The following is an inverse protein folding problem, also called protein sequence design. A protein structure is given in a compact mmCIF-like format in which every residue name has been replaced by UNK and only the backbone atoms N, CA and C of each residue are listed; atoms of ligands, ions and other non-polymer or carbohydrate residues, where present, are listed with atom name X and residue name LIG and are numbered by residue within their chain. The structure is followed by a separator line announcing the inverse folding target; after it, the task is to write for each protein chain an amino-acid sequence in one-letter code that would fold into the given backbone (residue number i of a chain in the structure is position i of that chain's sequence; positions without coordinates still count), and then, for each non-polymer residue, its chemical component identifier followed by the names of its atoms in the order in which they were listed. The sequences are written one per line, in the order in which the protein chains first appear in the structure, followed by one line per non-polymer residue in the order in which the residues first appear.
data_IF_665672774858
#
_entry.id   IF_665672774858
#
_cell.length_a   1.000
_cell.length_b   1.000
_cell.length_c   1.000
_cell.angle_alpha   90.00
_cell.angle_beta   90.00
_cell.angle_gamma   90.00
#
_symmetry.space_group_name_H-M   'P 1'
#
loop_
_entity.id
_entity.type
_entity.pdbx_description
1 polymer ?
#
# COMPACT_ATOMS: atom_id res chain seq x y z
N UNK A 1 -9.10 -27.94 14.27
CA UNK A 1 -9.98 -27.60 14.73
C UNK A 1 -10.16 -28.15 15.89
N UNK A 2 -9.31 -28.16 17.19
CA UNK A 2 -9.37 -29.52 18.61
C UNK A 2 -10.77 -28.99 19.40
N UNK A 3 -11.46 -27.92 19.24
CA UNK A 3 -12.21 -27.53 20.10
C UNK A 3 -14.03 -26.64 19.55
N UNK A 4 -14.41 -27.12 20.08
CA UNK A 4 -15.97 -26.28 19.75
C UNK A 4 -16.13 -24.57 19.69
N UNK A 5 -15.30 -24.28 20.93
CA UNK A 5 -15.14 -23.06 20.69
C UNK A 5 -14.50 -22.68 19.50
N UNK A 6 -13.29 -23.24 19.17
CA UNK A 6 -12.98 -22.62 18.07
C UNK A 6 -13.47 -22.18 16.85
N UNK A 7 -14.33 -23.23 16.72
CA UNK A 7 -15.35 -22.95 15.55
C UNK A 7 -16.01 -21.80 16.12
N UNK A 8 -16.48 -21.40 17.04
CA UNK A 8 -17.54 -20.42 17.62
C UNK A 8 -16.50 -19.11 17.11
N UNK A 9 -15.37 -19.12 17.54
CA UNK A 9 -14.76 -17.63 17.52
C UNK A 9 -14.09 -17.34 15.80
N UNK A 10 -14.09 -18.51 15.11
CA UNK A 10 -14.09 -18.66 13.44
C UNK A 10 -15.55 -18.28 12.63
N UNK A 11 -16.69 -18.45 13.34
CA UNK A 11 -17.70 -18.27 12.67
C UNK A 11 -18.13 -17.03 13.10
N UNK A 12 -17.41 -16.08 14.63
CA UNK A 12 -17.86 -15.17 14.61
C UNK A 12 -16.96 -13.92 13.87
N UNK A 13 -16.21 -14.07 13.33
CA UNK A 13 -15.14 -13.33 12.37
C UNK A 13 -15.91 -12.83 11.16
N UNK A 14 -16.19 -14.37 10.39
CA UNK A 14 -16.83 -14.63 9.44
C UNK A 14 -18.24 -14.46 8.92
N UNK A 15 -19.29 -13.86 10.24
CA UNK A 15 -20.23 -13.33 10.32
C UNK A 15 -20.22 -12.35 10.21
N UNK A 16 -19.20 -11.74 11.20
CA UNK A 16 -19.00 -9.86 11.02
C UNK A 16 -18.69 -9.47 9.80
N UNK A 17 -17.66 -9.96 9.23
CA UNK A 17 -17.26 -9.61 7.92
C UNK A 17 -18.09 -9.78 6.72
N UNK A 18 -19.18 -11.06 6.74
CA UNK A 18 -20.42 -11.30 5.98
C UNK A 18 -21.26 -9.69 6.11
N UNK A 19 -21.33 -9.33 7.18
CA UNK A 19 -22.09 -8.76 7.55
C UNK A 19 -22.02 -7.21 7.36
N UNK A 20 -20.57 -6.72 7.83
CA UNK A 20 -19.91 -5.64 7.07
C UNK A 20 -19.72 -5.81 6.07
N UNK A 21 -19.41 -6.61 4.97
CA UNK A 21 -19.31 -6.63 3.85
C UNK A 21 -20.42 -6.08 2.92
N UNK A 22 -21.97 -6.65 3.39
CA UNK A 22 -23.29 -6.55 2.55
C UNK A 22 -23.38 -4.81 3.25
N UNK A 23 -23.19 -4.01 4.80
CA UNK A 23 -23.42 -3.13 4.90
C UNK A 23 -22.49 -1.96 4.53
N UNK A 24 -21.46 -2.42 4.24
CA UNK A 24 -20.49 -1.61 3.33
C UNK A 24 -20.94 -1.37 2.06
N UNK A 25 -21.02 -2.65 1.21
CA UNK A 25 -21.61 -2.36 0.03
C UNK A 25 -22.93 -1.79 -0.32
N UNK A 26 -23.97 -1.68 0.95
CA UNK A 26 -25.43 -1.31 0.82
C UNK A 26 -24.92 0.42 0.71
N UNK A 27 -24.19 0.55 1.27
CA UNK A 27 -23.82 2.34 1.25
C UNK A 27 -23.00 2.97 0.51
N UNK A 28 -21.46 2.29 0.25
CA UNK A 28 -20.76 2.96 -0.61
C UNK A 28 -21.23 2.60 -1.95
N UNK A 29 -21.83 1.17 -2.22
CA UNK A 29 -22.13 1.13 -3.78
C UNK A 29 -21.21 0.39 -4.71
N UNK A 30 -20.20 0.19 -3.80
CA UNK A 30 -19.04 -0.30 -4.26
C UNK A 30 -18.04 -1.12 -3.53
N UNK A 31 -16.84 -1.85 -3.98
CA UNK A 31 -15.94 -3.00 -3.22
C UNK A 31 -14.96 -2.28 -3.03
N UNK A 32 -14.52 -0.56 -3.90
CA UNK A 32 -13.24 0.06 -3.48
C UNK A 32 -13.51 0.93 -2.55
N UNK A 33 -13.80 0.48 -0.93
CA UNK A 33 -13.92 0.97 0.10
C UNK A 33 -12.52 0.71 1.21
N UNK A 34 -12.02 1.55 2.13
CA UNK A 34 -11.03 1.40 3.09
C UNK A 34 -11.25 -0.04 4.00
N UNK A 35 -12.16 -0.48 4.40
CA UNK A 35 -12.78 -1.29 4.98
C UNK A 35 -13.30 -2.38 4.30
N UNK A 36 -13.06 -2.77 2.65
CA UNK A 36 -12.82 -3.86 2.60
C UNK A 36 -11.40 -4.27 2.34
N UNK A 37 -10.60 -3.32 2.11
CA UNK A 37 -9.22 -3.64 1.92
C UNK A 37 -8.62 -3.67 2.60
N UNK A 38 -9.34 -3.46 4.14
CA UNK A 38 -8.51 -3.94 5.52
C UNK A 38 -9.18 -5.19 5.56
N UNK A 39 -10.40 -5.58 5.94
CA UNK A 39 -11.03 -6.85 6.29
C UNK A 39 -10.67 -8.15 5.54
N UNK A 40 -11.21 -7.80 4.23
CA UNK A 40 -11.08 -9.25 3.23
C UNK A 40 -9.46 -9.85 3.14
N UNK A 41 -8.59 -9.13 2.93
CA UNK A 41 -7.34 -10.25 2.84
C UNK A 41 -6.90 -10.72 4.22
N UNK A 42 -6.88 -9.53 5.40
CA UNK A 42 -6.72 -10.06 6.66
C UNK A 42 -7.45 -11.68 6.71
N UNK A 43 -8.71 -11.61 6.35
CA UNK A 43 -9.62 -12.78 6.30
C UNK A 43 -9.40 -13.71 5.96
N UNK A 44 -8.61 -13.90 4.78
CA UNK A 44 -8.64 -14.67 3.78
C UNK A 44 -7.08 -15.21 4.05
N UNK A 45 -5.98 -14.29 5.12
CA UNK A 45 -5.07 -14.80 5.48
C UNK A 45 -5.29 -15.49 6.79
N UNK A 46 -6.14 -15.23 7.29
CA UNK A 46 -6.39 -15.76 8.71
C UNK A 46 -6.67 -17.20 8.37
N UNK A 47 -7.79 -17.36 7.31
CA UNK A 47 -8.36 -18.67 7.57
C UNK A 47 -7.42 -19.90 6.38
N UNK A 48 -6.46 -19.41 5.88
CA UNK A 48 -5.53 -20.40 5.17
C UNK A 48 -4.53 -20.38 6.48
N UNK A 49 -4.05 -19.49 7.29
CA UNK A 49 -3.07 -19.47 8.41
C UNK A 49 -3.28 -20.99 9.42
N UNK A 50 -4.39 -20.62 9.75
CA UNK A 50 -5.46 -21.30 11.16
C UNK A 50 -5.20 -22.79 10.55
N UNK A 51 -5.34 -23.18 9.82
CA UNK A 51 -5.45 -24.47 9.41
C UNK A 51 -3.97 -25.29 8.62
N UNK A 52 -3.08 -24.31 8.27
CA UNK A 52 -1.76 -24.11 7.53
C UNK A 52 -0.45 -24.14 8.63
N UNK A 53 -0.39 -23.50 9.68
CA UNK A 53 0.14 -23.17 10.47
C UNK A 53 1.21 -24.42 11.52
N UNK A 54 0.53 -25.15 11.93
CA UNK A 54 0.76 -26.36 12.72
C UNK A 54 1.34 -27.38 11.98
N UNK A 55 1.19 -27.73 10.15
CA UNK A 55 1.86 -28.02 9.68
C UNK A 55 3.41 -27.94 9.20
N UNK A 56 3.28 -26.65 9.22
CA UNK A 56 4.41 -26.07 8.63
C UNK A 56 5.46 -25.39 9.80
N UNK A 57 5.28 -25.92 11.44
CA UNK A 57 6.20 -26.39 12.50
C UNK A 57 5.70 -24.59 13.10
N UNK A 58 4.48 -23.67 12.82
CA UNK A 58 4.60 -22.96 13.37
C UNK A 58 3.75 -23.06 14.90
N UNK A 59 3.85 -22.17 15.83
CA UNK A 59 3.29 -22.05 17.40
C UNK A 59 2.12 -21.90 17.20
N UNK A 60 0.96 -22.77 18.36
CA UNK A 60 -0.51 -22.46 17.94
C UNK A 60 -1.22 -21.25 17.84
N UNK A 61 -2.12 -20.84 17.15
CA UNK A 61 -2.72 -20.11 16.99
C UNK A 61 -4.18 -19.84 18.29
N UNK A 62 -4.38 -18.77 18.88
CA UNK A 62 -4.65 -18.17 19.90
C UNK A 62 -6.29 -17.70 19.08
N UNK A 63 -7.28 -18.71 19.66
CA UNK A 63 -8.21 -18.28 18.95
C UNK A 63 -9.16 -16.85 19.47
N UNK A 64 -9.05 -16.59 20.79
CA UNK A 64 -9.79 -15.53 21.71
C UNK A 64 -9.00 -13.83 20.88
N UNK A 65 -7.91 -14.16 19.96
CA UNK A 65 -7.19 -12.84 19.42
C UNK A 65 -8.46 -12.50 18.53
N UNK A 66 -9.24 -13.40 18.01
CA UNK A 66 -10.07 -13.09 16.56
C UNK A 66 -10.85 -11.88 17.25
N UNK A 67 -11.17 -12.12 18.24
CA UNK A 67 -12.40 -10.70 19.54
C UNK A 67 -11.67 -9.45 19.27
N UNK A 68 -10.18 -9.57 19.27
CA UNK A 68 -9.67 -7.88 19.72
C UNK A 68 -9.46 -7.76 17.91
N UNK A 69 -9.65 -8.55 16.83
CA UNK A 69 -9.86 -8.15 15.40
C UNK A 69 -11.29 -7.68 15.21
N UNK A 70 -12.21 -8.45 15.35
CA UNK A 70 -13.59 -7.93 15.54
C UNK A 70 -13.97 -6.73 16.12
N UNK A 71 -13.33 -6.22 17.54
CA UNK A 71 -13.74 -5.07 17.97
C UNK A 71 -12.92 -3.94 16.70
N UNK A 72 -11.84 -4.25 16.62
CA UNK A 72 -10.99 -3.07 15.92
C UNK A 72 -11.58 -3.03 14.38
N UNK A 73 -12.53 -4.29 13.63
CA UNK A 73 -13.43 -4.06 12.60
C UNK A 73 -14.59 -3.37 12.27
N UNK A 74 -14.86 -3.59 14.10
CA UNK A 74 -16.19 -2.75 14.13
C UNK A 74 -15.74 -1.28 14.84
N UNK A 75 -14.88 -1.07 15.12
CA UNK A 75 -14.46 0.86 15.55
C UNK A 75 -14.12 0.67 14.35
N UNK A 76 -13.13 0.50 13.14
CA UNK A 76 -12.91 1.15 11.84
C UNK A 76 -14.69 1.50 10.63
N UNK A 77 -15.16 0.43 10.85
CA UNK A 77 -16.36 0.70 10.49
C UNK A 77 -17.59 1.91 10.51
N UNK A 78 -17.13 2.03 12.14
CA UNK A 78 -17.93 3.58 12.40
C UNK A 78 -18.27 4.78 11.30
N UNK A 79 -16.96 5.11 10.65
CA UNK A 79 -16.99 6.50 10.53
C UNK A 79 -17.31 6.08 9.29
N UNK A 80 -17.24 5.09 7.94
CA UNK A 80 -17.46 4.71 7.32
C UNK A 80 -19.59 4.74 6.94
N UNK A 81 -19.95 4.16 8.24
CA UNK A 81 -21.60 3.89 8.14
C UNK A 81 -21.94 5.72 8.42
N UNK A 82 -21.39 6.18 8.91
CA UNK A 82 -21.71 7.61 9.34
C UNK A 82 -21.69 8.93 8.45
N UNK A 83 -20.52 8.68 7.68
CA UNK A 83 -19.84 9.41 6.37
C UNK A 83 -20.99 9.12 5.23
N UNK A 84 -21.08 7.53 4.70
CA UNK A 84 -21.99 6.95 3.88
C UNK A 84 -23.13 7.34 4.07
N UNK A 85 -23.74 7.38 5.33
CA UNK A 85 -25.18 7.68 5.54
C UNK A 85 -25.25 9.07 5.20
N UNK A 86 -24.67 10.20 5.49
CA UNK A 86 -24.54 11.68 5.48
C UNK A 86 -24.58 11.58 4.22
N UNK A 87 -23.90 11.41 2.83
CA UNK A 87 -23.88 11.18 1.74
C UNK A 87 -25.01 10.93 0.65
N UNK A 88 -25.37 9.28 1.23
CA UNK A 88 -26.92 8.64 0.76
C UNK A 88 -27.65 9.96 0.97
N UNK A 89 -28.00 10.66 3.02
CA UNK A 89 -29.00 11.22 3.14
C UNK A 89 -29.02 12.67 2.18
N UNK A 90 -28.44 13.16 1.78
CA UNK A 90 -28.06 14.74 0.62
C UNK A 90 -28.15 14.05 -0.78
N UNK A 91 -28.39 12.34 -0.79
CA UNK A 91 -28.35 12.03 -2.42
C UNK A 91 -27.14 12.45 -3.19
N UNK A 92 -26.08 13.09 -2.71
CA UNK A 92 -25.12 12.92 -3.53
C UNK A 92 -24.70 11.78 -3.94
N UNK A 93 -24.37 11.46 -5.52
CA UNK A 93 -23.59 10.40 -6.01
C UNK A 93 -22.36 9.43 -5.59
N UNK A 94 -22.44 8.61 -5.20
CA UNK A 94 -21.33 8.01 -4.58
C UNK A 94 -20.26 7.03 -5.27
N UNK A 95 -20.78 6.79 -6.92
CA UNK A 95 -19.36 6.69 -7.32
C UNK A 95 -20.12 7.85 -9.29
N UNK A 96 -18.82 7.83 -9.21
CA UNK A 96 -18.43 8.61 -10.81
C UNK A 96 -17.52 7.50 -11.62
N UNK A 97 -17.62 7.22 -13.15
CA UNK A 97 -16.71 7.07 -13.68
C UNK A 97 -15.31 8.06 -13.62
N UNK A 98 -14.09 7.53 -13.94
CA UNK A 98 -12.74 8.08 -14.01
C UNK A 98 -13.31 8.81 -15.05
N UNK A 99 -12.41 10.12 -15.01
CA UNK A 99 -12.43 11.07 -15.80
C UNK A 99 -11.59 10.44 -17.41
N UNK A 100 -11.92 9.95 -18.21
CA UNK A 100 -10.58 9.01 -18.74
C UNK A 100 -9.42 10.39 -19.75
N UNK A 101 -8.88 10.82 -18.96
CA UNK A 101 -7.93 12.28 -19.47
C UNK A 101 -6.64 11.03 -20.22
N UNK A 102 -6.06 11.68 -21.58
CA UNK A 102 -4.98 11.15 -21.87
C UNK A 102 -3.90 11.01 -21.42
N UNK A 103 -3.06 10.50 -21.18
CA UNK A 103 -1.58 10.42 -20.38
C UNK A 103 -0.87 11.98 -20.76
N UNK A 104 -0.73 12.82 -19.43
CA UNK A 104 -0.12 13.89 -19.47
C UNK A 104 1.40 14.00 -19.78
N UNK A 105 1.72 14.73 -20.83
CA UNK A 105 3.38 14.89 -21.46
C UNK A 105 4.29 15.06 -20.26
N UNK A 106 3.40 16.12 -19.27
CA UNK A 106 4.36 16.41 -17.97
C UNK A 106 5.24 15.08 -17.01
N UNK A 107 3.73 14.55 -16.83
CA UNK A 107 4.01 12.83 -15.95
C UNK A 107 5.05 12.07 -17.08
N UNK A 108 4.99 11.95 -18.36
CA UNK A 108 6.11 11.11 -18.68
C UNK A 108 7.28 11.89 -18.71
N UNK A 109 7.57 12.97 -18.73
CA UNK A 109 8.53 13.75 -18.60
C UNK A 109 9.18 13.80 -17.14
N UNK A 110 8.33 13.46 -15.91
CA UNK A 110 8.87 13.77 -14.69
C UNK A 110 9.15 11.92 -14.41
N UNK A 111 8.66 11.32 -15.03
CA UNK A 111 8.85 9.94 -14.93
C UNK A 111 9.98 9.34 -15.47
N UNK A 112 10.64 9.52 -16.55
CA UNK A 112 11.49 9.59 -17.34
C UNK A 112 12.75 10.38 -16.60
N UNK A 113 12.92 11.68 -15.88
CA UNK A 113 13.50 12.40 -14.90
C UNK A 113 13.94 11.43 -13.62
N UNK A 114 12.83 11.03 -12.82
CA UNK A 114 13.07 10.38 -11.64
C UNK A 114 13.70 8.80 -12.19
N UNK A 115 13.29 8.07 -13.00
CA UNK A 115 14.09 6.80 -13.61
C UNK A 115 15.51 6.94 -13.88
N UNK A 116 16.07 8.21 -14.47
CA UNK A 116 17.15 8.37 -14.90
C UNK A 116 17.91 8.98 -13.21
N UNK A 117 17.63 9.74 -12.72
CA UNK A 117 18.19 9.46 -11.18
C UNK A 117 18.18 8.49 -10.60
N UNK A 118 17.61 8.07 -10.50
CA UNK A 118 17.45 6.28 -9.98
C UNK A 118 18.80 5.97 -10.58
N UNK A 119 18.55 5.33 -11.89
CA UNK A 119 19.71 4.96 -12.64
C UNK A 119 21.21 5.52 -12.74
N UNK A 120 21.45 6.97 -12.50
CA UNK A 120 22.44 7.41 -12.14
C UNK A 120 22.45 7.51 -10.73
N UNK A 121 21.56 7.09 -9.57
CA UNK A 121 22.08 6.82 -8.43
C UNK A 121 22.54 5.84 -8.24
N UNK A 122 22.37 4.46 -8.94
CA UNK A 122 22.49 3.15 -8.46
C UNK A 122 23.31 2.80 -9.51
N UNK A 123 24.25 3.53 -10.61
CA UNK A 123 25.31 3.55 -10.80
C UNK A 123 26.80 4.24 -9.82
N UNK A 124 26.14 5.29 -9.41
CA UNK A 124 27.33 5.81 -8.49
C UNK A 124 27.38 4.99 -7.23
N UNK A 125 26.38 4.30 -6.66
CA UNK A 125 26.37 3.50 -5.70
C UNK A 125 27.25 2.32 -6.05
N UNK A 126 27.37 1.17 -7.03
CA UNK A 126 28.04 0.37 -7.82
C UNK A 126 29.58 0.94 -7.79
N UNK A 127 29.62 2.14 -8.05
CA UNK A 127 30.89 2.97 -7.94
C UNK A 127 31.86 2.93 -6.62
N UNK A 128 30.86 3.44 -5.69
CA UNK A 128 31.10 3.94 -4.35
C UNK A 128 30.61 2.67 -3.51
N UNK A 129 30.20 1.70 -3.36
CA UNK A 129 29.84 0.89 -1.82
C UNK A 129 31.14 -0.29 -2.46
N UNK A 130 31.39 -0.37 -1.48
CA UNK A 130 32.28 -1.92 -1.36
C UNK A 130 31.18 -3.39 -0.93
N UNK A 131 30.12 -2.85 -0.50
CA UNK A 131 28.81 -3.94 -0.60
C UNK A 131 28.17 -4.79 -1.89
N UNK A 132 27.99 -5.76 -2.18
CA UNK A 132 27.96 -6.20 -3.39
C UNK A 132 25.67 -6.34 -3.82
N UNK A 133 25.57 -6.24 -4.69
CA UNK A 133 24.26 -5.58 -5.02
C UNK A 133 23.42 -6.73 -4.57
N UNK A 134 22.38 -6.39 -3.64
CA UNK A 134 21.51 -7.67 -3.29
C UNK A 134 22.11 -7.40 -1.68
N UNK A 135 23.05 -6.87 -0.96
CA UNK A 135 22.72 -6.75 0.46
C UNK A 135 21.97 -5.93 0.83
N UNK A 136 22.42 -6.22 2.42
CA UNK A 136 21.33 -4.56 3.18
C UNK A 136 21.97 -3.28 3.02
N UNK A 137 23.22 -3.76 2.93
CA UNK A 137 24.36 -2.29 3.52
C UNK A 137 24.57 -1.30 1.19
N UNK A 138 24.03 -2.41 0.94
CA UNK A 138 24.14 -2.09 -0.17
C UNK A 138 22.66 -1.01 -0.69
N UNK A 139 21.69 -1.47 -0.18
CA UNK A 139 20.30 -1.27 -0.36
C UNK A 139 20.15 0.16 0.22
N UNK A 140 20.83 0.34 1.48
CA UNK A 140 21.01 1.37 2.81
C UNK A 140 21.97 2.31 1.87
N UNK A 141 22.94 2.51 1.40
CA UNK A 141 24.06 2.94 0.29
C UNK A 141 22.54 3.64 -0.54
N UNK A 142 22.30 2.90 -1.64
CA UNK A 142 21.23 2.88 -2.75
C UNK A 142 20.00 3.52 -2.01
N UNK A 143 19.15 3.62 -1.32
CA UNK A 143 18.25 4.55 -0.68
C UNK A 143 18.63 6.17 -0.35
N UNK A 144 19.82 6.52 -0.60
CA UNK A 144 20.42 7.52 0.04
C UNK A 144 19.45 7.78 1.08
N UNK A 145 19.88 9.17 1.51
CA UNK A 145 19.24 10.06 2.29
C UNK A 145 18.98 11.73 1.66
N UNK A 146 18.14 12.28 2.64
CA UNK A 146 17.67 13.63 1.78
C UNK A 146 16.83 13.43 1.10
N UNK A 147 17.55 14.03 -0.34
CA UNK A 147 16.76 14.64 -1.48
C UNK A 147 16.60 13.23 -2.24
N UNK A 148 17.47 12.70 -2.27
CA UNK A 148 17.55 11.18 -3.42
C UNK A 148 16.55 10.32 -2.36
N UNK A 149 15.94 9.72 -0.68
CA UNK A 149 14.89 9.35 -0.50
C UNK A 149 13.93 9.85 -1.03
N UNK A 150 13.55 10.90 -0.73
CA UNK A 150 12.35 12.02 -1.92
C UNK A 150 11.51 11.56 -3.03
N UNK A 151 13.65 11.23 -4.18
CA UNK A 151 12.88 11.31 -5.64
C UNK A 151 12.56 10.27 -5.66
N UNK A 152 13.45 8.85 -4.54
CA UNK A 152 12.46 7.25 -4.62
C UNK A 152 11.51 7.26 -4.04
N UNK A 153 10.74 7.85 -3.12
CA UNK A 153 9.27 7.80 -2.90
C UNK A 153 8.43 8.60 -4.15
N UNK A 154 8.77 9.23 -5.10
CA UNK A 154 8.26 10.14 -6.02
C UNK A 154 8.10 9.05 -6.98
N UNK A 155 8.99 7.50 -7.27
CA UNK A 155 8.99 7.06 -8.30
C UNK A 155 7.36 5.92 -7.75
N UNK A 156 6.80 5.73 -6.75
CA UNK A 156 5.65 5.21 -6.08
C UNK A 156 4.63 5.47 -6.69
N UNK A 157 4.39 6.82 -6.79
CA UNK A 157 3.00 7.41 -7.69
C UNK A 157 3.29 7.26 -8.98
N UNK A 158 4.19 7.66 -9.44
CA UNK A 158 4.48 7.37 -10.62
C UNK A 158 4.68 5.81 -11.14
N UNK A 159 5.09 4.78 -10.85
CA UNK A 159 4.84 3.98 -10.82
C UNK A 159 3.23 3.31 -10.84
N UNK A 160 2.36 3.61 -10.10
CA UNK A 160 0.83 3.33 -9.71
C UNK A 160 0.42 3.93 -10.90
N UNK A 161 0.92 5.31 -11.75
CA UNK A 161 -0.26 6.16 -12.57
C UNK A 161 0.34 5.01 -14.00
N UNK A 162 1.72 4.66 -14.14
CA UNK A 162 2.14 4.41 -15.20
C UNK A 162 1.81 2.81 -15.19
N UNK A 163 1.21 2.10 -14.33
CA UNK A 163 0.53 0.97 -14.62
C UNK A 163 -0.97 1.54 -14.77
N UNK A 164 -1.81 2.31 -14.24
CA UNK A 164 -2.94 2.73 -14.77
C UNK A 164 -3.09 3.04 -16.43
N UNK A 165 -2.14 3.54 -16.44
CA UNK A 165 -1.67 3.85 -18.25
C UNK A 165 -1.05 2.56 -19.22
N UNK A 166 -0.95 1.99 -18.73
CA UNK A 166 -0.24 0.62 -19.25
C UNK A 166 -1.19 0.09 -20.32
N UNK A 167 -1.74 0.43 -21.47
CA UNK A 167 -2.64 -0.27 -22.16
C UNK A 167 -1.71 -0.57 -23.80
N UNK A 168 -2.35 -0.85 -25.18
CA UNK A 168 -1.82 -0.97 -25.97
C UNK A 168 -1.21 -0.22 -26.98
N UNK A 169 -2.13 0.91 -26.61
CA UNK A 169 -1.32 2.35 -27.03
C UNK A 169 -0.32 2.96 -26.55
N UNK A 170 0.06 2.29 -25.11
CA UNK A 170 1.21 2.93 -24.15
C UNK A 170 2.20 2.17 -23.75
N UNK A 171 2.93 1.03 -24.83
CA UNK A 171 3.35 -0.14 -24.46
C UNK A 171 4.83 0.77 -24.47
N UNK A 172 5.21 1.59 -24.59
CA UNK A 172 6.46 2.03 -24.72
C UNK A 172 6.60 2.68 -23.12
N UNK A 173 6.00 3.05 -22.30
CA UNK A 173 5.72 2.86 -20.97
C UNK A 173 6.32 1.84 -20.00
N UNK A 174 6.92 0.71 -20.87
CA UNK A 174 7.45 -0.53 -20.18
C UNK A 174 8.30 -0.45 -19.30
N UNK A 175 9.63 0.37 -20.24
CA UNK A 175 10.59 0.58 -20.02
C UNK A 175 10.66 1.46 -18.79
N UNK A 176 9.97 2.30 -18.72
CA UNK A 176 10.02 3.72 -17.37
C UNK A 176 9.33 2.46 -16.15
N UNK A 177 8.52 1.70 -16.23
CA UNK A 177 7.92 0.56 -15.47
C UNK A 177 8.98 -0.17 -15.01
N UNK A 178 9.72 -0.61 -15.65
CA UNK A 178 10.71 -1.57 -15.37
C UNK A 178 11.58 -0.76 -14.75
N UNK A 179 12.04 -0.18 -14.97
CA UNK A 179 13.06 1.01 -14.19
C UNK A 179 12.49 1.47 -12.62
N UNK A 180 11.16 1.58 -12.68
CA UNK A 180 11.01 2.29 -11.24
C UNK A 180 10.58 0.90 -10.20
N UNK A 181 10.18 -0.41 -11.09
CA UNK A 181 10.46 -1.67 -10.41
C UNK A 181 11.17 -1.90 -10.00
N UNK A 182 12.69 -1.63 -10.68
CA UNK A 182 13.72 -2.04 -10.31
C UNK A 182 14.11 -1.44 -9.43
N UNK A 183 14.18 -0.02 -9.25
CA UNK A 183 15.03 0.81 -8.54
C UNK A 183 14.39 0.17 -6.80
N UNK A 184 12.70 0.12 -6.83
CA UNK A 184 12.57 -0.29 -5.76
C UNK A 184 12.61 -1.61 -5.34
N UNK A 185 12.70 -2.62 -6.04
CA UNK A 185 13.80 -3.96 -5.77
C UNK A 185 15.13 -3.74 -5.47
N UNK A 186 15.79 -3.39 -5.70
CA UNK A 186 17.24 -3.26 -5.44
C UNK A 186 17.40 -2.52 -3.75
N UNK A 187 16.03 -1.45 -3.18
CA UNK A 187 16.06 -1.52 -2.42
C UNK A 187 15.69 -2.12 -1.16
N UNK A 188 15.10 -3.60 -1.97
CA UNK A 188 15.29 -4.35 -0.50
C UNK A 188 13.49 -4.07 -0.26
N UNK A 189 12.73 -2.88 -0.15
CA UNK A 189 11.59 -3.23 0.15
C UNK A 189 10.40 -3.41 -0.45
N UNK A 190 10.74 -5.22 -0.34
CA UNK A 190 9.37 -5.71 -0.86
C UNK A 190 8.01 -5.42 -0.95
N UNK A 191 7.45 -4.80 0.76
CA UNK A 191 6.32 -4.43 0.57
C UNK A 191 5.82 -2.95 -0.21
N UNK A 192 6.74 -2.43 -0.19
CA UNK A 192 6.81 -0.77 -0.97
C UNK A 192 6.32 -1.31 -2.00
N UNK A 193 7.26 -2.39 -2.85
CA UNK A 193 6.43 -2.87 -4.40
C UNK A 193 5.15 -3.29 -4.35
N UNK A 194 5.01 -4.14 -3.49
CA UNK A 194 4.04 -4.87 -3.34
C UNK A 194 2.60 -3.74 -3.28
N UNK A 195 2.80 -3.12 -2.65
CA UNK A 195 1.78 -2.13 -2.29
C UNK A 195 1.77 -1.27 -3.39
N UNK A 196 2.78 -0.98 -4.24
CA UNK A 196 2.60 0.27 -5.63
C UNK A 196 1.95 -0.48 -6.62
N UNK A 197 2.46 -1.75 -6.69
CA UNK A 197 1.85 -2.84 -7.99
C UNK A 197 0.19 -2.77 -7.53
N UNK A 198 -0.26 -3.50 -6.29
CA UNK A 198 -1.25 -3.51 -5.91
C UNK A 198 -2.43 -2.48 -5.81
N UNK A 199 -1.80 -1.23 -5.93
CA UNK A 199 -2.46 0.32 -5.87
C UNK A 199 -3.05 0.59 -7.50
N UNK A 200 -1.88 0.31 -8.23
CA UNK A 200 -1.81 0.04 -9.90
C UNK A 200 -3.14 -0.50 -10.60
N UNK A 201 -2.97 -1.68 -9.90
CA UNK A 201 -3.93 -3.03 -10.00
C UNK A 201 -5.17 -2.52 -9.87
N UNK A 202 -5.65 -2.30 -8.60
CA UNK A 202 -6.38 -1.62 -8.25
C UNK A 202 -7.37 -0.24 -9.00
N UNK A 203 -6.19 0.36 -9.08
CA UNK A 203 -6.54 1.51 -10.29
C UNK A 203 -7.10 1.47 -11.35
N UNK A 204 -6.61 0.40 -11.58
CA UNK A 204 -7.10 -0.28 -13.48
C UNK A 204 -8.28 -0.84 -13.10
N UNK A 205 -8.44 -1.43 -12.05
CA UNK A 205 -10.04 -2.51 -11.83
C UNK A 205 -11.09 -1.26 -11.72
N UNK A 206 -10.78 -0.12 -11.31
CA UNK A 206 -11.55 0.89 -10.62
C UNK A 206 -12.40 2.05 -12.06
N UNK A 207 -10.99 2.08 -12.66
CA UNK A 207 -11.18 2.81 -14.29
C UNK A 207 -11.69 1.48 -15.37
N UNK A 208 -11.82 0.85 -14.63
CA UNK A 208 -12.76 -0.13 -15.88
C UNK A 208 -11.73 -0.77 -17.30
N UNK A 209 -10.42 -0.40 -16.81
CA UNK A 209 -9.00 -1.22 -17.61
C UNK A 209 -8.87 -2.42 -17.54
N UNK A 210 -9.18 -2.71 -16.75
CA UNK A 210 -8.92 -4.16 -16.46
C UNK A 210 -10.58 -4.94 -15.89
N UNK A 211 -11.06 -6.04 -15.99
CA UNK A 211 -12.00 -6.84 -15.22
C UNK A 211 -11.42 -7.58 -14.66
N UNK A 212 -12.21 -7.37 -13.47
CA UNK A 212 -12.03 -8.64 -11.80
C UNK A 212 -12.27 -9.49 -12.56
N UNK A 213 -11.39 -10.82 -13.07
CA UNK A 213 -11.33 -12.10 -13.61
C UNK A 213 -10.50 -13.06 -12.33
N UNK A 214 -10.85 -14.51 -12.45
CA UNK A 214 -10.33 -15.19 -12.28
C UNK A 214 -8.58 -15.27 -12.49
N UNK A 215 -8.83 -15.41 -13.72
CA UNK A 215 -7.59 -15.36 -14.21
C UNK A 215 -6.59 -13.76 -13.71
N UNK A 216 -7.19 -12.68 -13.81
CA UNK A 216 -6.60 -11.58 -12.89
C UNK A 216 -5.99 -11.75 -11.64
N UNK A 217 -6.71 -12.44 -11.01
CA UNK A 217 -6.67 -13.08 -9.63
C UNK A 217 -5.21 -14.01 -9.27
N UNK A 218 -5.65 -14.86 -10.11
CA UNK A 218 -4.32 -15.77 -10.06
C UNK A 218 -2.77 -15.37 -11.10
N UNK A 219 -3.10 -14.54 -12.04
CA UNK A 219 -2.18 -13.63 -12.13
C UNK A 219 -1.03 -12.67 -11.19
N UNK A 220 -1.70 -11.97 -10.60
CA UNK A 220 -1.58 -10.88 -9.86
C UNK A 220 -1.05 -12.11 -8.47
N UNK A 221 -1.89 -12.71 -8.07
CA UNK A 221 -1.18 -13.39 -6.94
C UNK A 221 0.32 -14.56 -7.36
N UNK A 222 0.25 -14.86 -8.30
CA UNK A 222 1.53 -15.86 -8.84
C UNK A 222 2.24 -14.45 -9.59
N UNK A 223 2.17 -13.51 -9.91
CA UNK A 223 3.30 -12.64 -9.98
C UNK A 223 4.10 -12.33 -8.53
N UNK A 224 3.30 -11.96 -7.49
CA UNK A 224 3.35 -11.48 -6.05
C UNK A 224 4.00 -12.72 -5.38
N UNK A 225 3.83 -13.50 -5.54
CA UNK A 225 4.55 -15.22 -4.74
C UNK A 225 5.91 -15.08 -6.30
N UNK A 226 5.75 -14.74 -7.38
CA UNK A 226 6.93 -14.96 -8.16
C UNK A 226 8.38 -13.95 -7.98
N UNK A 227 7.93 -12.94 -7.52
CA UNK A 227 8.43 -11.92 -7.40
C UNK A 227 9.21 -12.13 -5.71
N UNK A 228 8.21 -12.64 -5.16
CA UNK A 228 9.13 -13.10 -3.58
C UNK A 228 9.79 -14.48 -3.77
N UNK A 229 9.87 -14.88 -4.57
CA UNK A 229 10.75 -16.33 -4.87
C UNK A 229 11.99 -15.86 -5.49
N UNK A 230 11.89 -14.72 -6.57
CA UNK A 230 12.74 -14.01 -7.26
C UNK A 230 13.91 -13.68 -6.25
N UNK A 231 13.39 -12.86 -5.45
CA UNK A 231 13.97 -11.49 -4.06
C UNK A 231 14.93 -12.39 -3.48
N UNK A 232 14.13 -13.73 -3.21
CA UNK A 232 14.67 -14.77 -2.22
C UNK A 232 16.10 -15.56 -3.00
N UNK A 233 15.95 -15.54 -4.38
CA UNK A 233 16.72 -17.04 -4.88
C UNK A 233 17.98 -15.84 -5.95
N UNK A 234 17.54 -15.13 -6.28
CA UNK A 234 18.23 -14.20 -7.23
C UNK A 234 19.52 -13.42 -6.52
N UNK A 235 18.95 -12.71 -5.76
CA UNK A 235 19.73 -11.84 -4.56
C UNK A 235 21.40 -12.38 -4.24
N UNK A 236 20.86 -13.65 -3.51
CA UNK A 236 21.89 -14.49 -2.48
C UNK A 236 22.80 -15.29 -3.80
N UNK A 237 22.21 -15.78 -5.01
CA UNK A 237 22.91 -16.38 -5.97
C UNK A 237 24.28 -15.33 -6.36
N UNK A 238 23.60 -13.72 -6.61
CA UNK A 238 24.44 -13.06 -7.24
C UNK A 238 25.55 -12.47 -5.98
N UNK A 239 25.09 -12.67 -5.07
CA UNK A 239 25.82 -11.56 -4.20
C UNK A 239 27.14 -13.17 -3.79
N UNK A 240 26.82 -14.16 -3.76
CA UNK A 240 27.71 -15.61 -3.14
C UNK A 240 29.13 -15.83 -3.89
N UNK A 241 28.63 -15.94 -5.27
CA UNK A 241 29.22 -16.73 -6.42
C UNK A 241 29.58 -18.30 -6.56
N UNK A 242 28.22 -18.62 -5.36
CA UNK A 242 28.31 -19.76 -5.40
C UNK A 242 26.80 -20.37 -6.30
N UNK A 243 27.23 -20.39 -7.34
CA UNK A 243 25.90 -20.47 -8.16
C UNK A 243 24.83 -21.68 -8.24
N UNK A 244 24.95 -22.70 -6.95
CA UNK A 244 24.04 -23.61 -7.15
C UNK A 244 22.73 -23.92 -6.39
N UNK A 245 21.70 -23.87 -6.99
CA UNK A 245 20.41 -24.10 -6.29
C UNK A 245 20.46 -25.86 -5.81
N UNK A 246 20.20 -24.98 -4.28
CA UNK A 246 20.58 -26.64 -3.17
C UNK A 246 19.16 -26.59 -2.86
N UNK A 247 19.03 -27.67 -2.03
CA UNK A 247 17.62 -28.35 -1.46
C UNK A 247 17.14 -27.42 -0.21
N UNK A 248 18.44 -26.91 0.02
CA UNK A 248 18.37 -26.46 1.59
C UNK A 248 18.16 -24.85 1.48
N UNK A 249 18.35 -24.51 0.05
CA UNK A 249 18.16 -22.78 0.10
C UNK A 249 16.85 -22.77 -0.88
N UNK A 250 16.09 -24.44 -1.26
CA UNK A 250 14.54 -24.44 -1.96
C UNK A 250 13.97 -23.99 -0.36
N UNK A 251 14.20 -25.04 0.43
CA UNK A 251 13.62 -25.34 1.82
C UNK A 251 13.24 -24.04 2.54
N UNK A 252 14.52 -23.17 2.88
CA UNK A 252 14.38 -21.65 3.10
C UNK A 252 13.71 -20.95 2.74
N UNK A 253 13.75 -20.77 1.08
CA UNK A 253 12.90 -20.00 0.58
C UNK A 253 11.52 -20.24 0.93
N UNK A 254 10.63 -21.30 1.00
CA UNK A 254 9.39 -21.84 1.01
C UNK A 254 9.07 -21.72 2.66
N UNK A 255 10.44 -22.07 3.43
CA UNK A 255 9.66 -21.75 4.97
C UNK A 255 9.61 -20.29 5.33
N UNK A 256 10.57 -19.36 4.17
CA UNK A 256 10.43 -17.96 4.49
C UNK A 256 8.64 -17.25 4.25
N UNK A 257 8.86 -18.01 2.81
CA UNK A 257 7.67 -17.58 2.34
C UNK A 257 6.37 -17.73 3.09
N UNK A 258 6.08 -19.26 4.01
CA UNK A 258 5.02 -19.20 5.10
C UNK A 258 5.26 -18.70 6.10
N UNK A 259 6.55 -18.45 6.51
CA UNK A 259 6.66 -17.46 7.98
C UNK A 259 6.30 -15.86 7.50
N UNK A 260 6.70 -15.29 6.22
CA UNK A 260 5.96 -14.07 5.91
C UNK A 260 4.55 -13.94 6.12
N UNK A 261 4.06 -15.32 5.46
CA UNK A 261 2.46 -15.40 5.14
C UNK A 261 1.49 -15.54 6.46
N UNK A 262 2.47 -15.94 7.63
CA UNK A 262 1.71 -16.22 8.54
C UNK A 262 2.24 -15.55 9.99
N UNK A 263 3.24 -14.91 10.05
CA UNK A 263 3.43 -14.06 11.03
C UNK A 263 2.60 -13.14 11.59
N UNK A 264 2.55 -12.08 10.72
CA UNK A 264 1.63 -11.14 10.94
C UNK A 264 0.20 -11.76 11.73
N UNK A 265 -0.22 -12.35 11.37
CA UNK A 265 -1.54 -13.25 11.94
C UNK A 265 -1.17 -13.84 13.85
N UNK A 266 -0.27 -15.12 13.43
CA UNK A 266 0.47 -15.10 14.64
C UNK A 266 0.72 -14.36 15.86
N UNK A 267 1.74 -13.24 14.96
CA UNK A 267 1.63 -12.22 16.28
C UNK A 267 0.59 -11.56 17.18
N UNK A 268 -0.03 -11.31 16.51
CA UNK A 268 -1.36 -10.83 17.30
C UNK A 268 -1.35 -12.20 18.66
N UNK A 269 -1.52 -13.24 17.83
CA UNK A 269 -2.19 -13.93 18.81
C UNK A 269 -1.38 -14.30 19.93
N UNK A 270 -0.09 -14.00 19.54
CA UNK A 270 1.24 -14.88 20.34
C UNK A 270 1.35 -13.68 21.99
N UNK A 271 1.16 -11.93 21.41
CA UNK A 271 1.04 -11.49 21.98
C UNK A 271 -0.17 -11.27 23.09
N UNK A 272 -1.18 -11.83 23.21
CA UNK A 272 -2.32 -11.98 23.38
C UNK A 272 -2.06 -13.38 24.66
N UNK A 273 -1.94 -14.19 24.35
CA UNK A 273 -0.99 -15.90 24.92
C UNK A 273 -0.16 -15.12 26.25
N UNK A 274 0.60 -14.13 26.28
CA UNK A 274 1.61 -13.77 26.96
C UNK A 274 0.90 -12.13 27.78
N UNK A 275 -0.27 -12.18 27.48
CA UNK A 275 -0.48 -10.83 28.09
C UNK A 275 0.07 -9.37 27.96
N UNK A 276 1.09 -8.95 26.59
CA UNK A 276 1.46 -7.92 26.20
C UNK A 276 0.81 -6.70 25.83
N UNK A 277 -0.41 -6.11 25.92
CA UNK A 277 -1.13 -4.99 25.78
C UNK A 277 -0.09 -3.66 26.32
N UNK A 278 -0.02 -2.95 25.73
CA UNK A 278 0.17 -1.51 26.06
C UNK A 278 1.78 -1.87 26.15
N UNK A 279 2.63 -2.49 25.58
CA UNK A 279 3.98 -2.35 25.92
C UNK A 279 4.75 -1.83 25.41
N UNK A 280 4.98 -1.21 24.13
CA UNK A 280 5.74 -0.20 23.82
C UNK A 280 5.01 1.10 23.63
N UNK A 281 5.16 2.08 23.52
CA UNK A 281 5.59 3.84 23.08
C UNK A 281 4.43 4.08 21.90
N UNK A 282 3.33 4.41 22.57
CA UNK A 282 2.27 4.95 21.46
C UNK A 282 3.01 6.10 20.02
N UNK A 283 4.01 6.91 20.67
CA UNK A 283 4.80 7.19 19.78
C UNK A 283 5.29 6.90 18.56
N UNK A 284 5.51 5.24 18.36
CA UNK A 284 5.71 4.53 17.04
C UNK A 284 5.00 4.81 16.32
N UNK A 285 3.52 4.76 16.86
CA UNK A 285 2.53 4.33 15.70
C UNK A 285 1.98 5.95 15.45
N UNK A 286 2.39 6.83 16.09
CA UNK A 286 2.33 8.41 15.34
C UNK A 286 3.63 9.10 14.94
N UNK A 287 4.63 8.22 14.79
CA UNK A 287 6.08 8.66 14.71
C UNK A 287 6.59 9.35 13.51
N UNK A 288 5.69 9.30 12.06
CA UNK A 288 5.69 10.17 11.23
C UNK A 288 5.22 11.74 11.17
N UNK A 289 4.10 12.06 12.61
CA UNK A 289 4.25 13.70 12.49
C UNK A 289 4.71 13.89 13.58
N UNK A 290 5.54 12.71 14.35
CA UNK A 290 6.73 13.26 15.18
C UNK A 290 7.83 13.92 15.19
N UNK A 291 8.58 12.87 13.86
CA UNK A 291 9.31 12.74 12.98
C UNK A 291 9.96 14.23 12.17
N UNK A 292 8.38 14.33 11.59
CA UNK A 292 8.19 16.01 10.69
C UNK A 292 8.50 16.47 11.58
N UNK A 293 7.82 17.04 13.12
CA UNK A 293 7.89 18.14 14.00
C UNK A 293 9.41 18.02 14.21
N UNK A 294 10.20 17.23 14.66
CA UNK A 294 11.51 17.38 14.91
C UNK A 294 12.44 17.38 13.84
N UNK A 295 12.30 16.98 12.79
CA UNK A 295 13.27 17.61 11.56
C UNK A 295 13.05 18.90 11.09
N UNK A 296 11.71 19.73 11.63
CA UNK A 296 11.34 21.25 11.35
C UNK A 296 11.85 21.87 12.28
N UNK A 297 11.80 21.38 13.62
CA UNK A 297 12.14 21.89 15.44
C UNK A 297 13.96 21.65 15.02
N UNK A 298 14.19 21.14 14.63
CA UNK A 298 15.56 20.49 14.49
C UNK A 298 16.21 19.87 15.73
N UNK A 299 15.17 19.61 17.10
CA UNK A 299 15.86 19.26 18.47
C UNK A 299 15.25 17.74 18.90
N UNK A 300 15.17 17.03 17.71
CA UNK A 300 14.44 15.47 18.55
C UNK A 300 15.14 14.44 17.58
N UNK A 301 15.27 13.47 18.35
CA UNK A 301 15.72 12.18 17.88
C UNK A 301 14.49 11.58 16.75
N UNK A 302 15.32 10.93 15.71
CA UNK A 302 13.94 10.04 14.78
C UNK A 302 13.74 8.81 15.30
N UNK A 303 12.55 8.78 15.28
CA UNK A 303 11.98 7.53 16.15
C UNK A 303 11.63 6.73 14.75
N UNK A 304 12.63 5.14 15.00
CA UNK A 304 12.47 4.32 13.81
C UNK A 304 11.17 3.92 13.74
N UNK A 305 10.19 3.87 12.97
CA UNK A 305 9.07 3.18 12.41
C UNK A 305 9.28 1.58 12.08
N UNK A 306 9.68 1.15 13.08
CA UNK A 306 10.20 -0.44 13.23
C UNK A 306 9.54 -0.82 15.02
N UNK A 307 8.52 -2.14 14.23
CA UNK A 307 8.25 -2.67 16.04
C UNK A 307 9.54 -3.48 15.94
N UNK A 308 10.20 -2.81 17.49
CA UNK A 308 11.06 -3.17 18.38
C UNK A 308 10.69 -4.26 19.03
N UNK A 309 9.38 -4.92 19.33
CA UNK A 309 8.93 -5.93 19.90
C UNK A 309 9.07 -7.45 19.30
N UNK A 310 10.09 -8.47 19.36
CA UNK A 310 10.27 -9.37 18.90
C UNK A 310 9.58 -11.17 19.45
N UNK A 311 8.86 -11.54 18.81
CA UNK A 311 8.43 -12.77 19.60
C UNK A 311 8.69 -13.78 18.53
N UNK A 312 8.68 -14.99 19.19
CA UNK A 312 9.30 -16.54 18.18
C UNK A 312 7.86 -17.12 17.47
N UNK A 313 7.84 -17.38 16.43
CA UNK A 313 6.89 -18.12 15.67
C UNK A 313 7.12 -19.48 15.81
N UNK A 314 8.19 -20.09 15.99
CA UNK A 314 8.42 -21.65 16.26
C UNK A 314 9.53 -21.91 15.38
N UNK A 315 9.43 -21.20 14.25
CA UNK A 315 10.86 -21.21 13.19
C UNK A 315 11.87 -19.96 13.12
N UNK A 316 11.03 -19.16 13.46
CA UNK A 316 12.25 -17.69 13.57
C UNK A 316 11.47 -16.56 14.38
N UNK A 317 12.70 -15.83 14.42
CA UNK A 317 12.09 -14.30 15.42
C UNK A 317 11.58 -13.36 14.64
N UNK A 318 10.62 -13.06 14.51
CA UNK A 318 9.92 -11.83 13.88
C UNK A 318 9.26 -10.65 14.88
N UNK A 319 9.09 -9.61 14.20
CA UNK A 319 8.65 -8.51 14.62
C UNK A 319 7.59 -7.92 13.69
N UNK A 320 7.03 -8.57 13.15
CA UNK A 320 6.12 -8.10 12.23
C UNK A 320 4.49 -8.66 13.16
N UNK A 321 3.68 -8.13 13.24
CA UNK A 321 2.38 -7.71 13.37
C UNK A 321 0.99 -7.67 12.70
N UNK A 322 -0.46 -7.71 12.64
CA UNK A 322 -1.17 -7.30 11.73
C UNK A 322 -1.36 -5.99 12.17
N UNK A 323 -2.22 -5.02 11.14
CA UNK A 323 -2.49 -3.71 11.22
C UNK A 323 -2.98 -3.29 12.93
N UNK A 324 -3.72 -4.39 13.51
CA UNK A 324 -4.92 -4.20 14.87
C UNK A 324 -3.74 -5.00 15.83
N UNK A 325 -2.65 -5.80 15.08
CA UNK A 325 -1.98 -6.37 16.84
C UNK A 325 -1.09 -5.08 16.80
N UNK A 326 0.10 -4.97 15.90
CA UNK A 326 0.50 -3.49 16.31
C UNK A 326 -0.17 -2.35 17.35
N UNK A 327 -0.88 -1.81 16.94
CA UNK A 327 -1.78 -1.28 17.21
C UNK A 327 -2.01 -1.90 19.31
N UNK A 328 -2.04 -3.02 19.20
CA UNK A 328 -2.45 -3.98 20.81
C UNK A 328 -1.23 -3.45 21.19
N UNK A 329 -0.29 -3.55 21.02
CA UNK A 329 1.09 -3.59 21.63
C UNK A 329 1.60 -1.77 22.10
N UNK A 330 1.20 -1.53 21.36
CA UNK A 330 1.55 0.05 21.37
C UNK A 330 0.46 1.13 21.80
N UNK A 331 -0.23 0.74 22.10
CA UNK A 331 -1.83 1.72 22.51
C UNK A 331 -2.49 0.89 23.90
N UNK A 332 -2.99 1.93 24.64
CA UNK A 332 -3.91 1.49 25.89
C UNK A 332 -5.29 1.98 24.85
N UNK A 333 -6.02 1.22 25.40
CA UNK A 333 -7.88 1.26 24.74
C UNK A 333 -8.37 2.11 23.86
N UNK A 334 -8.10 3.81 24.91
CA UNK A 334 -8.24 5.08 24.10
C UNK A 334 -7.64 5.23 23.01
N UNK A 335 -6.21 5.06 23.57
CA UNK A 335 -5.46 5.54 22.29
C UNK A 335 -5.82 4.58 20.77
N UNK A 336 -5.73 3.28 21.24
CA UNK A 336 -6.60 2.31 20.14
C UNK A 336 -7.33 2.99 19.11
N UNK A 337 -9.00 2.95 20.19
CA UNK A 337 -9.75 3.57 19.81
C UNK A 337 -10.02 4.81 18.98
N UNK A 338 -9.43 5.60 19.63
CA UNK A 338 -9.35 6.90 18.70
C UNK A 338 -8.82 7.22 17.83
N UNK A 339 -7.45 6.76 17.66
CA UNK A 339 -7.17 6.30 16.64
C UNK A 339 -7.01 5.42 15.38
N UNK A 340 -7.87 4.50 15.77
CA UNK A 340 -8.47 3.27 14.49
C UNK A 340 -9.54 4.37 13.90
N UNK A 341 -10.70 4.97 14.80
CA UNK A 341 -11.43 5.73 14.59
C UNK A 341 -11.19 7.36 13.41
N UNK A 342 -10.28 7.87 14.12
CA UNK A 342 -9.42 8.73 13.88
C UNK A 342 -8.72 8.77 12.03
N UNK A 343 -7.74 7.41 12.14
CA UNK A 343 -7.71 6.81 10.68
C UNK A 343 -8.47 6.46 10.08
N UNK A 344 -9.62 5.74 10.58
CA UNK A 344 -10.85 5.55 9.06
C UNK A 344 -11.75 6.47 8.89
N UNK A 345 -11.51 7.67 9.53
CA UNK A 345 -12.44 8.62 9.34
C UNK A 345 -11.65 9.57 8.34
N UNK A 346 -10.10 9.54 8.55
CA UNK A 346 -9.37 10.20 7.34
C UNK A 346 -9.37 9.47 5.88
N UNK A 347 -9.32 8.14 5.78
CA UNK A 347 -9.47 7.37 4.66
C UNK A 347 -10.62 7.19 3.92
N UNK A 348 -11.72 7.72 4.68
CA UNK A 348 -12.90 8.25 4.58
C UNK A 348 -13.58 9.06 3.62
N UNK A 349 -12.93 10.59 4.35
CA UNK A 349 -12.67 11.65 3.46
C UNK A 349 -11.95 11.46 2.44
N UNK A 350 -10.77 10.83 2.35
CA UNK A 350 -9.97 10.57 1.44
C UNK A 350 -10.83 10.13 0.21
N UNK A 351 -11.80 9.07 0.59
CA UNK A 351 -13.06 7.97 -0.55
C UNK A 351 -13.83 9.11 -0.80
N UNK A 352 -14.56 10.17 -0.37
CA UNK A 352 -15.38 11.22 -0.38
C UNK A 352 -14.61 12.38 -1.46
N UNK A 353 -13.67 12.60 -0.91
CA UNK A 353 -12.51 13.67 -2.00
C UNK A 353 -12.36 12.95 -2.97
N UNK A 354 -12.62 11.45 -4.04
CA UNK A 354 -12.25 10.68 -4.86
C UNK A 354 -13.39 10.80 -5.28
N UNK A 355 -14.71 11.02 -5.16
CA UNK A 355 -16.09 10.99 -5.57
C UNK A 355 -16.03 12.70 -6.32
N UNK A 356 -15.69 13.64 -5.50
CA UNK A 356 -15.74 15.07 -6.12
C UNK A 356 -14.67 15.32 -7.06
N UNK A 357 -13.40 14.97 -6.77
CA UNK A 357 -12.55 14.99 -7.93
C UNK A 357 -11.85 13.85 -8.45
N UNK A 358 -12.70 12.90 -9.11
CA UNK A 358 -12.27 11.66 -10.10
C UNK A 358 -11.48 11.84 -11.24
N UNK A 359 -10.02 11.99 -10.46
CA UNK A 359 -9.07 11.62 -11.60
C UNK A 359 -7.87 11.09 -10.87
N UNK A 360 -7.05 10.66 -12.10
CA UNK A 360 -5.93 9.72 -11.87
C UNK A 360 -5.45 10.04 -10.41
N UNK A 361 -5.05 10.74 -10.41
CA UNK A 361 -3.76 11.40 -9.17
C UNK A 361 -4.08 11.33 -7.64
N UNK A 362 -5.70 11.77 -7.52
CA UNK A 362 -6.28 11.11 -6.20
C UNK A 362 -6.46 10.13 -5.94
N UNK A 363 -7.21 9.68 -7.44
CA UNK A 363 -7.01 8.12 -7.13
C UNK A 363 -5.77 7.02 -6.60
N UNK A 364 -4.99 7.67 -7.32
CA UNK A 364 -3.26 7.04 -7.01
C UNK A 364 -3.42 7.07 -5.26
N UNK A 365 -3.42 8.70 -4.78
CA UNK A 365 -3.35 8.40 -3.28
C UNK A 365 -3.82 7.93 -2.96
N UNK A 366 -5.61 8.13 -2.79
CA UNK A 366 -6.58 6.91 -2.43
C UNK A 366 -6.64 5.50 -2.32
N UNK A 367 -5.88 4.86 -3.53
CA UNK A 367 -5.84 3.53 -3.74
C UNK A 367 -3.93 2.86 -3.04
N UNK A 368 -3.24 3.85 -2.88
CA UNK A 368 -1.99 3.73 -2.44
C UNK A 368 -2.08 3.45 -0.85
N UNK A 369 -2.98 4.59 0.01
CA UNK A 369 -3.75 4.03 1.21
C UNK A 369 -4.60 2.84 1.07
N UNK A 370 -5.62 3.01 0.27
CA UNK A 370 -6.16 1.25 0.35
C UNK A 370 -5.45 0.06 0.18
N UNK A 371 -4.21 0.05 -0.30
CA UNK A 371 -2.83 -1.09 -0.50
C UNK A 371 -2.02 -1.11 0.68
N UNK A 372 -2.15 -0.36 1.81
CA UNK A 372 -1.65 -0.53 2.86
C UNK A 372 -2.41 -1.02 3.62
N UNK A 373 -3.48 -0.82 3.65
CA UNK A 373 -4.79 -1.57 4.54
C UNK A 373 -4.97 -2.88 3.98
N UNK A 374 -4.66 -2.78 2.45
CA UNK A 374 -4.21 -4.14 2.10
C UNK A 374 -3.65 -5.10 2.67
N UNK A 375 -2.48 -4.72 2.94
CA UNK A 375 -1.56 -5.02 3.49
C UNK A 375 -1.51 -5.52 5.16
N UNK A 376 -2.77 -4.84 5.86
CA UNK A 376 -2.59 -4.40 7.29
C UNK A 376 -3.10 -6.08 7.94
N UNK A 377 -2.71 -7.33 6.84
CA UNK A 377 -2.91 -8.67 7.43
C UNK A 377 -1.42 -9.12 8.07
N UNK A 378 -0.34 -8.23 7.54
CA UNK A 378 0.85 -8.48 7.67
C UNK A 378 1.80 -7.57 8.75
N UNK A 379 1.48 -5.90 8.53
CA UNK A 379 2.02 -5.17 8.92
C UNK A 379 1.48 -3.78 8.93
N UNK A 380 1.38 -2.68 9.95
CA UNK A 380 0.72 -1.59 10.48
C UNK A 380 1.54 -0.55 9.85
N UNK A 381 1.66 -0.29 8.41
CA UNK A 381 2.20 0.79 7.45
C UNK A 381 2.09 1.89 7.66
N UNK A 382 1.15 2.54 8.86
CA UNK A 382 0.55 4.07 8.72
C UNK A 382 1.88 4.40 9.27
N UNK A 383 2.68 4.02 10.00
CA UNK A 383 3.90 4.16 11.20
C UNK A 383 5.22 4.61 10.28
N UNK A 384 4.71 4.30 8.56
CA UNK A 384 5.99 4.90 7.70
C UNK A 384 5.70 6.51 7.14
N UNK A 385 6.47 7.30 7.57
CA UNK A 385 6.57 8.73 6.35
C UNK A 385 5.47 8.41 5.05
N UNK A 386 5.97 6.96 4.33
CA UNK A 386 5.52 6.99 3.09
C UNK A 386 4.20 7.17 2.49
N UNK A 387 3.56 6.62 4.06
CA UNK A 387 1.89 6.75 4.26
C UNK A 387 1.16 8.55 4.21
N UNK A 388 2.10 9.17 4.32
CA UNK A 388 1.98 10.73 4.25
C UNK A 388 1.91 11.51 2.97
N UNK A 389 3.65 10.77 2.36
CA UNK A 389 4.55 11.37 1.82
C UNK A 389 3.75 10.88 0.28
N UNK A 390 3.35 9.72 0.32
CA UNK A 390 2.89 9.81 -1.66
C UNK A 390 1.62 10.26 -1.52
N UNK A 391 0.52 10.53 -0.80
CA UNK A 391 -0.68 10.74 -1.38
C UNK A 391 0.08 12.41 -1.78
N UNK A 392 1.03 13.39 -0.75
CA UNK A 392 1.22 14.59 -1.00
C UNK A 392 2.13 14.42 -2.56
N UNK A 393 3.04 13.61 -3.09
CA UNK A 393 3.68 13.54 -3.96
C UNK A 393 2.72 13.19 -5.12
N UNK A 394 1.46 12.57 -4.71
CA UNK A 394 0.47 12.43 -6.04
C UNK A 394 -0.24 13.65 -6.42
N UNK A 395 -0.56 14.51 -5.35
CA UNK A 395 -1.54 16.28 -5.54
C UNK A 395 -0.11 16.75 -6.29
N UNK A 396 1.15 16.63 -5.77
CA UNK A 396 1.99 17.65 -6.07
C UNK A 396 1.93 17.17 -7.83
N UNK A 397 1.99 15.89 -8.33
CA UNK A 397 2.11 15.49 -9.66
C UNK A 397 1.22 16.09 -10.46
N UNK A 398 -0.09 16.09 -9.71
CA UNK A 398 -1.64 16.62 -10.26
C UNK A 398 -1.23 18.66 -10.43
N UNK A 399 -0.64 19.08 -9.54
CA UNK A 399 -0.56 20.18 -9.67
C UNK A 399 0.29 20.44 -10.91
N UNK A 400 1.21 19.81 -10.73
CA UNK A 400 2.32 20.05 -11.83
C UNK A 400 1.84 19.95 -13.53
N UNK A 401 0.82 19.10 -13.29
CA UNK A 401 0.24 18.57 -14.87
C UNK A 401 -0.65 19.51 -15.08
N UNK A 402 -1.32 20.19 -13.74
CA UNK A 402 -2.50 21.27 -14.27
C UNK A 402 -1.91 22.28 -14.67
N UNK A 403 -0.77 23.32 -13.94
CA UNK A 403 0.17 24.13 -14.63
C UNK A 403 0.45 24.59 -15.91
N UNK A 404 0.36 23.35 -16.67
CA UNK A 404 0.71 23.52 -18.40
C UNK A 404 -0.53 24.08 -19.20
N UNK A 405 -1.58 23.02 -18.42
CA UNK A 405 -2.85 23.97 -19.53
C UNK A 405 -3.20 24.47 -19.56
N UNK A 406 -2.79 25.67 -18.78
CA UNK A 406 -3.31 27.16 -18.94
C UNK A 406 -2.88 27.48 -19.64
N UNK A 407 -1.62 27.72 -19.65
CA UNK A 407 -0.64 28.27 -20.69
C UNK A 407 -0.64 27.99 -22.11
N UNK A 408 -1.65 26.88 -22.67
CA UNK A 408 -2.00 26.91 -24.06
C UNK A 408 -3.29 27.56 -23.99
N UNK A 409 -4.12 27.98 -23.08
CA UNK A 409 -5.36 28.06 -23.57
C UNK A 409 -5.74 29.63 -24.00
N UNK A 410 -4.62 30.84 -23.04
CA UNK A 410 -4.11 31.62 -23.47
C UNK A 410 -3.24 32.14 -24.66
N UNK A 411 -2.91 31.29 -25.35
CA UNK A 411 -2.15 31.87 -26.84
C UNK A 411 -2.91 31.60 -28.06
N UNK A 412 -4.14 31.42 -27.40
CA UNK A 412 -4.83 30.83 -29.09
C UNK A 412 -6.24 31.64 -29.33
N UNK A 413 -6.29 32.95 -29.13
CA UNK A 413 -7.09 33.43 -29.85
C UNK A 413 -7.25 34.69 -29.95
N UNK A 414 -6.36 35.35 -30.56
CA UNK A 414 -6.53 36.55 -31.15
C UNK A 414 -5.64 36.53 -32.84
N UNK A 415 -6.96 36.32 -33.21
CA UNK A 415 -7.22 36.27 -34.80
C UNK A 415 -8.38 35.74 -35.15
N UNK A 416 -9.32 37.39 -35.03
CA UNK A 416 -10.72 37.41 -35.35
C UNK A 416 -9.93 38.44 -37.00
N UNK A 417 -9.86 38.09 -37.80
CA UNK A 417 -10.34 38.87 -38.90
C UNK A 417 -11.44 39.18 -39.29
N UNK A 418 -11.87 40.76 -39.64
CA UNK A 418 -13.37 41.00 -39.63
C UNK A 418 -13.86 40.35 -41.12
N UNK A 419 -14.80 40.00 -40.97
CA UNK A 419 -16.32 39.70 -41.76
C UNK A 419 -16.50 40.75 -42.33
N UNK A 420 -15.82 41.16 -44.28
CA UNK A 420 -16.62 41.95 -44.21
C UNK A 420 -18.61 41.87 -44.72
N UNK A 421 -19.05 42.63 -44.43
CA UNK A 421 -20.58 42.58 -45.08
C UNK A 421 -20.64 42.60 -46.08
N UNK A 422 -21.15 42.09 -47.30
CA UNK A 422 -21.62 42.13 -48.58
C UNK A 422 -22.84 42.18 -48.31
N UNK A 423 -23.39 43.64 -48.78
CA UNK A 423 -24.71 44.03 -48.88
C UNK A 423 -24.96 43.34 -50.81
N UNK A 424 -26.21 42.60 -50.68
CA UNK A 424 -26.87 42.32 -52.54
C UNK A 424 -28.29 42.91 -51.66
N UNK A 425 -28.80 44.08 -52.16
CA UNK A 425 -30.45 44.08 -52.81
C UNK A 425 -30.76 42.89 -53.81
N UNK A 426 -31.71 42.23 -53.51
CA UNK A 426 -33.58 42.51 -54.42
C UNK A 426 -34.03 41.84 -53.83
#
# INVERSE_FOLDING_TARGET
MESFSDFLFLLTILIEVACLFYLEHKTWKTLYTPLNFLMLPYTAVLLITIPTAGNFGFVDFHYPSIIFWNIGLLLFALPSFVLGGLLNYYGKPIASPIEQRPLPRVLVVVATLVGLALAFQFYRTLGSSSAFVGSEDFAEEFSGHGMWAHIRQMSIPLLVICIYFLDKRHRWLWPIVIVLLLANFINQVKGAIIIAVLSGMALRLYGGKTKLSLKFILLTLGGAVALFFISYMVLPLLGKGEGEVTDELIEFVYTTFAHYFTSGVLGLSEDMVYNYPDAGSFDVIISPFINIYNQVAGDGEIISPVNALYYNTGHSLTNVRTFFGTLYIYSNWIQFSVYTVFLSTLLYMMKIFTIKYNNVFVLTAFFYECSLLAMGWFEFYFFHLAALEIPILSLLLMALCSLRFKAKEDSGDNTSLPTTQNLQHD
#
